data_IF_435889624273
#
_entry.id   IF_435889624273
#
_cell.length_a   1.000
_cell.length_b   1.000
_cell.length_c   1.000
_cell.angle_alpha   90.00
_cell.angle_beta   90.00
_cell.angle_gamma   90.00
#
_symmetry.space_group_name_H-M   'P 1'
#
loop_
_entity.id
_entity.type
_entity.pdbx_description
1 polymer ?
#
# COMPACT_ATOMS: atom_id res chain seq x y z
N UNK A 1 -17.76 14.08 -6.75
CA UNK A 1 -16.46 13.42 -6.88
C UNK A 1 -16.12 12.20 -6.88
N UNK A 2 -15.94 11.67 -7.05
CA UNK A 2 -15.68 9.77 -7.32
C UNK A 2 -15.10 9.64 -5.95
N UNK A 3 -15.53 8.47 -5.00
CA UNK A 3 -15.24 7.87 -3.63
C UNK A 3 -14.32 7.14 -4.00
N UNK A 4 -12.96 7.09 -3.90
CA UNK A 4 -11.78 6.07 -3.61
C UNK A 4 -11.48 5.85 -2.46
N UNK A 5 -11.89 4.69 -2.53
CA UNK A 5 -11.19 4.05 -1.00
C UNK A 5 -9.43 3.47 -1.07
N UNK A 6 -9.00 3.09 0.49
CA UNK A 6 -7.84 2.70 0.74
C UNK A 6 -8.50 1.31 1.85
N UNK A 7 -7.99 0.43 1.41
CA UNK A 7 -8.26 -1.08 2.79
C UNK A 7 -6.49 -1.34 2.99
N UNK A 8 -6.72 -1.07 4.46
CA UNK A 8 -5.01 -1.78 4.59
C UNK A 8 -5.13 -2.20 5.82
N UNK A 9 -4.07 -3.43 5.96
CA UNK A 9 -4.15 -4.11 7.60
C UNK A 9 -2.24 -3.81 7.57
N UNK A 10 -2.17 -2.76 9.34
CA UNK A 10 -0.80 -2.67 9.18
C UNK A 10 -0.85 -3.12 10.61
N UNK A 11 0.34 -3.55 10.91
CA UNK A 11 1.28 -4.19 12.00
C UNK A 11 2.23 -3.19 12.45
N UNK A 12 2.30 -2.23 13.54
CA UNK A 12 4.01 -1.40 14.12
C UNK A 12 4.18 -0.89 12.79
N UNK A 13 3.30 0.04 11.90
CA UNK A 13 3.36 1.36 11.45
C UNK A 13 3.69 2.41 12.20
N UNK A 14 3.84 2.71 13.74
CA UNK A 14 3.14 3.85 13.99
C UNK A 14 4.50 5.12 13.50
N UNK A 15 5.72 5.24 13.28
CA UNK A 15 6.81 6.16 13.15
C UNK A 15 6.04 6.84 11.53
N UNK A 16 5.84 5.74 10.91
CA UNK A 16 5.11 6.09 9.21
C UNK A 16 3.81 5.98 8.51
N UNK A 17 3.00 5.89 9.89
CA UNK A 17 1.70 5.54 9.88
C UNK A 17 1.18 7.27 9.41
N UNK A 18 1.56 8.15 9.68
CA UNK A 18 1.37 9.52 9.33
C UNK A 18 1.28 10.16 7.82
N UNK A 19 2.79 10.22 7.44
CA UNK A 19 3.67 9.59 5.78
C UNK A 19 2.51 8.85 5.08
N UNK A 20 2.16 8.17 5.50
CA UNK A 20 1.40 6.89 4.97
C UNK A 20 -0.09 7.86 4.00
N UNK A 21 -0.77 8.00 5.07
CA UNK A 21 -1.81 8.89 5.27
C UNK A 21 -1.70 9.87 4.58
N UNK A 22 -0.95 10.89 4.93
CA UNK A 22 -0.72 12.21 3.88
C UNK A 22 -0.77 11.68 2.52
N UNK A 23 0.09 10.98 1.88
CA UNK A 23 0.46 10.61 0.90
C UNK A 23 -0.50 10.37 0.22
N UNK A 24 -1.36 9.58 0.98
CA UNK A 24 -2.67 9.12 0.00
C UNK A 24 -3.80 9.96 -0.17
N UNK A 25 -3.82 10.65 0.18
CA UNK A 25 -4.68 11.84 1.24
C UNK A 25 -3.90 12.88 -0.57
N UNK A 26 -3.01 13.22 -0.70
CA UNK A 26 -2.79 13.71 -1.30
C UNK A 26 -2.90 13.35 -2.96
N UNK A 27 -2.28 11.69 -3.35
CA UNK A 27 -3.03 10.88 -4.01
C UNK A 27 -4.65 10.94 -4.54
N UNK A 28 -5.15 11.42 -4.02
CA UNK A 28 -6.73 11.88 -3.76
C UNK A 28 -7.55 10.61 -3.69
N UNK A 29 -7.07 10.20 -2.52
CA UNK A 29 -7.87 8.94 -1.73
C UNK A 29 -8.74 9.84 -0.95
N UNK A 30 -10.13 9.35 -1.35
CA UNK A 30 -11.04 10.12 -0.31
C UNK A 30 -12.05 8.98 0.79
N UNK A 31 -11.44 7.90 1.24
CA UNK A 31 -11.63 7.17 2.45
C UNK A 31 -10.61 5.96 2.75
N UNK A 32 -10.28 6.01 4.41
CA UNK A 32 -9.09 4.76 4.73
C UNK A 32 -10.21 4.30 5.66
N UNK A 33 -9.81 2.59 5.19
CA UNK A 33 -10.43 1.56 6.11
C UNK A 33 -9.29 1.19 6.89
N UNK A 34 -8.70 1.11 7.66
CA UNK A 34 -7.36 1.05 8.32
C UNK A 34 -7.86 -0.12 9.56
N UNK A 35 -6.86 -1.00 9.46
CA UNK A 35 -7.40 -2.44 10.52
C UNK A 35 -5.94 -2.05 11.46
N UNK A 36 -5.81 -2.22 12.64
CA UNK A 36 -4.73 -2.23 13.33
C UNK A 36 -4.28 -3.28 13.72
N UNK A 37 -3.36 -4.40 13.49
CA UNK A 37 -3.47 -6.01 13.37
C UNK A 37 -2.31 -5.97 14.84
N UNK A 38 -3.00 -6.56 16.09
CA UNK A 38 -2.29 -6.93 17.54
C UNK A 38 -0.66 -5.44 17.40
N UNK A 39 -1.22 -4.25 17.36
CA UNK A 39 -0.68 -3.10 17.28
C UNK A 39 -0.05 -2.60 18.62
N UNK A 40 1.42 -2.19 19.30
CA UNK A 40 1.85 -1.90 20.52
C UNK A 40 2.50 -0.97 20.65
N UNK A 41 2.76 -0.25 19.41
CA UNK A 41 3.23 0.97 19.21
C UNK A 41 3.03 2.30 18.92
N UNK A 42 1.57 2.92 19.10
CA UNK A 42 1.04 3.66 19.79
C UNK A 42 0.40 4.42 18.16
N UNK A 43 0.65 3.03 17.24
CA UNK A 43 -0.05 3.44 15.32
C UNK A 43 -1.52 3.46 15.68
N UNK A 44 -2.52 3.06 16.80
CA UNK A 44 -4.06 2.73 16.46
C UNK A 44 -4.46 4.08 17.09
N UNK A 45 -3.81 4.65 18.49
CA UNK A 45 -3.81 5.85 18.94
C UNK A 45 -4.12 7.23 18.12
N UNK A 46 -2.82 7.27 17.14
CA UNK A 46 -2.33 7.85 16.17
C UNK A 46 -3.57 8.18 15.41
N UNK A 47 -3.99 6.42 14.64
CA UNK A 47 -5.25 7.18 13.43
C UNK A 47 -6.38 7.06 14.49
N UNK A 48 -7.02 6.89 15.59
CA UNK A 48 -7.36 7.19 16.18
C UNK A 48 -7.84 8.69 16.50
N UNK A 49 -6.95 9.18 16.77
CA UNK A 49 -7.10 10.72 17.02
C UNK A 49 -7.06 11.56 14.97
N UNK A 50 -6.57 10.84 13.96
CA UNK A 50 -6.89 11.19 13.07
C UNK A 50 -8.07 11.21 12.39
N UNK A 51 -8.63 10.22 12.94
CA UNK A 51 -10.25 9.85 12.16
C UNK A 51 -10.76 10.70 13.25
N UNK A 52 -10.81 11.91 13.94
CA UNK A 52 -11.63 12.76 14.09
C UNK A 52 -11.33 14.17 13.00
N UNK A 53 -11.02 14.20 12.34
CA UNK A 53 -10.50 15.35 11.16
C UNK A 53 -10.22 14.67 9.85
N UNK A 54 -10.33 13.45 9.95
CA UNK A 54 -9.80 12.76 8.33
C UNK A 54 -10.52 12.05 8.54
N UNK A 55 -10.82 10.82 6.99
CA UNK A 55 -11.96 9.82 6.60
C UNK A 55 -11.38 8.82 6.24
N UNK A 56 -11.22 8.64 8.15
CA UNK A 56 -10.57 7.68 8.05
C UNK A 56 -11.27 6.57 9.69
N UNK A 57 -11.80 5.45 9.00
CA UNK A 57 -12.60 4.40 9.88
C UNK A 57 -11.00 3.22 10.68
N UNK A 58 -10.99 3.36 11.79
CA UNK A 58 -9.75 2.53 12.66
C UNK A 58 -10.27 1.32 12.81
N UNK A 59 -9.93 0.36 12.60
CA UNK A 59 -10.55 -1.32 13.51
C UNK A 59 -9.51 -1.81 13.95
N UNK A 60 -9.84 -2.39 15.34
CA UNK A 60 -8.71 -3.25 15.98
C UNK A 60 -8.67 -4.92 15.70
N UNK A 61 -7.47 -5.24 14.92
CA UNK A 61 -7.65 -6.84 14.75
C UNK A 61 -6.89 -7.90 15.41
N UNK A 62 -7.42 -8.13 16.65
CA UNK A 62 -6.84 -9.35 17.08
C UNK A 62 -6.49 -10.68 16.62
N UNK A 63 -7.08 -11.06 15.53
CA UNK A 63 -6.98 -12.08 14.93
C UNK A 63 -5.94 -13.04 14.38
N UNK A 64 -5.54 -14.16 14.60
CA UNK A 64 -4.70 -15.19 13.92
C UNK A 64 -4.04 -15.65 12.88
N UNK A 65 -5.91 -16.50 12.47
CA UNK A 65 -5.90 -17.18 11.36
C UNK A 65 -6.28 -16.20 9.99
N UNK A 66 -5.05 -16.07 8.81
CA UNK A 66 -5.11 -14.85 8.14
C UNK A 66 -5.99 -13.57 7.91
N UNK A 67 -5.42 -12.91 9.20
CA UNK A 67 -6.50 -11.74 9.53
C UNK A 67 -6.17 -10.50 8.45
N UNK A 68 -5.23 -10.79 7.77
CA UNK A 68 -5.51 -10.00 6.48
C UNK A 68 -6.80 -10.02 5.33
N UNK A 69 -6.82 -11.28 5.32
CA UNK A 69 -8.15 -11.92 4.57
C UNK A 69 -9.07 -11.73 5.26
N UNK A 70 -9.33 -11.75 6.38
CA UNK A 70 -10.07 -11.20 7.20
C UNK A 70 -10.99 -9.95 7.06
N UNK A 71 -9.73 -9.15 7.02
CA UNK A 71 -9.53 -7.70 7.22
C UNK A 71 -10.67 -7.02 5.72
N UNK A 72 -9.89 -7.80 4.67
CA UNK A 72 -10.08 -7.10 3.28
C UNK A 72 -11.66 -7.82 3.07
N UNK A 73 -12.16 -9.12 3.52
CA UNK A 73 -13.38 -9.55 3.21
C UNK A 73 -14.36 -8.29 4.21
N UNK A 74 -14.06 -8.17 5.24
CA UNK A 74 -14.36 -7.18 6.32
C UNK A 74 -15.27 -5.81 5.74
N UNK A 75 -13.41 -5.17 4.92
CA UNK A 75 -13.67 -4.02 4.52
C UNK A 75 -15.14 -4.07 2.96
N UNK A 76 -14.47 -5.17 2.21
CA UNK A 76 -15.47 -5.28 1.06
C UNK A 76 -16.80 -5.27 1.54
N UNK A 77 -17.17 -5.93 2.37
CA UNK A 77 -18.66 -6.40 2.96
C UNK A 77 -19.58 -5.26 3.84
N UNK A 78 -18.57 -4.48 4.31
CA UNK A 78 -19.45 -3.05 4.73
C UNK A 78 -18.82 -2.06 3.91
N UNK A 79 -18.31 -1.75 2.59
CA UNK A 79 -18.08 -0.69 2.53
C UNK A 79 -17.85 -0.79 0.67
N UNK A 80 -17.86 -1.87 0.48
CA UNK A 80 -17.83 -2.04 -1.08
C UNK A 80 -19.03 -1.26 -1.97
N UNK A 81 -20.15 -1.35 -1.39
CA UNK A 81 -21.10 -0.49 -2.12
C UNK A 81 -20.69 0.95 -2.15
N UNK A 82 -20.06 1.92 -1.02
CA UNK A 82 -19.92 2.89 -0.97
C UNK A 82 -19.35 3.61 -1.64
N UNK A 83 -18.47 2.59 -2.36
CA UNK A 83 -17.05 3.29 -3.25
C UNK A 83 -17.56 3.28 -4.62
N UNK A 84 -16.66 3.76 -5.37
CA UNK A 84 -16.52 4.03 -7.15
C UNK A 84 -15.78 2.73 -7.09
N UNK A 85 -14.22 2.81 -6.39
CA UNK A 85 -13.10 1.97 -6.38
C UNK A 85 -12.54 1.70 -4.58
N UNK A 86 -12.02 0.81 -4.55
CA UNK A 86 -11.10 0.40 -3.74
C UNK A 86 -9.98 -0.03 -3.40
N UNK A 87 -9.01 0.61 -3.47
CA UNK A 87 -7.50 -0.33 -3.30
C UNK A 87 -7.31 -0.93 -1.83
N UNK A 88 -6.66 -2.06 -1.85
CA UNK A 88 -6.19 -2.80 -1.17
C UNK A 88 -4.59 -2.97 -1.40
N UNK A 89 -3.76 -2.27 -0.08
CA UNK A 89 -2.32 -1.85 -0.02
C UNK A 89 -1.89 -2.58 0.76
N UNK A 90 -0.76 -2.45 1.51
CA UNK A 90 -0.08 -2.74 2.69
C UNK A 90 0.41 -1.29 3.02
N UNK A 91 1.00 -1.25 4.24
CA UNK A 91 1.46 -0.48 5.09
C UNK A 91 2.70 0.28 4.72
N UNK A 92 3.45 -0.34 3.83
CA UNK A 92 4.84 -0.32 3.24
C UNK A 92 4.29 0.19 1.93
N UNK A 93 3.37 0.21 1.45
CA UNK A 93 2.95 0.52 -0.07
C UNK A 93 2.52 1.99 -0.16
N UNK A 94 3.05 2.34 -1.12
CA UNK A 94 2.25 3.71 -1.44
C UNK A 94 2.14 3.90 -3.29
N UNK A 95 0.81 4.25 -3.47
CA UNK A 95 0.09 4.09 -5.04
C UNK A 95 0.01 5.33 -5.31
N UNK A 96 0.66 5.58 -6.75
CA UNK A 96 0.30 6.76 -7.11
C UNK A 96 -0.03 6.82 -8.77
N UNK A 97 -0.54 7.95 -9.54
CA UNK A 97 -0.54 7.75 -10.52
C UNK A 97 0.45 8.33 -11.03
N UNK A 98 1.41 8.22 -12.17
CA UNK A 98 2.89 8.12 -12.72
C UNK A 98 2.51 9.51 -13.61
N UNK A 99 0.79 9.78 -14.29
CA UNK A 99 0.93 10.62 -15.09
C UNK A 99 -0.17 11.70 -14.78
N UNK A 100 -1.03 11.46 -13.84
CA UNK A 100 -2.47 12.28 -13.34
C UNK A 100 -1.27 12.81 -12.25
N UNK A 101 -2.74 13.83 -11.46
CA UNK A 101 -2.90 14.14 -10.62
C UNK A 101 -3.32 13.63 -9.61
N UNK A 102 -4.40 12.59 -9.69
CA UNK A 102 -4.85 11.90 -8.54
C UNK A 102 -5.27 10.60 -9.21
N UNK A 103 -5.58 9.69 -7.80
CA UNK A 103 -5.40 8.01 -8.82
C UNK A 103 -6.96 8.31 -9.44
N UNK A 104 -7.86 8.84 -8.91
CA UNK A 104 -9.12 8.97 -9.53
C UNK A 104 -9.18 9.01 -11.09
N UNK A 105 -8.71 10.05 -11.78
CA UNK A 105 -8.33 10.44 -13.00
C UNK A 105 -7.30 9.38 -13.64
N UNK A 106 -6.45 9.02 -13.27
CA UNK A 106 -5.77 7.53 -13.37
C UNK A 106 -6.82 6.33 -13.79
N UNK A 107 -8.08 6.18 -12.97
CA UNK A 107 -8.81 5.10 -12.68
C UNK A 107 -9.69 5.30 -14.11
N UNK A 108 -10.35 6.53 -13.98
CA UNK A 108 -11.33 7.12 -15.26
C UNK A 108 -10.48 6.89 -16.71
N UNK A 109 -9.62 6.44 -16.98
CA UNK A 109 -9.30 6.34 -18.42
C UNK A 109 -9.92 4.76 -18.54
N UNK A 110 -10.29 4.13 -17.26
CA UNK A 110 -10.81 2.69 -17.71
C UNK A 110 -12.27 2.71 -17.97
N UNK A 111 -12.67 3.79 -17.83
CA UNK A 111 -14.27 3.86 -17.29
C UNK A 111 -15.11 3.54 -18.83
N UNK A 112 -16.32 2.69 -19.01
CA UNK A 112 -16.46 2.00 -19.52
C UNK A 112 -16.35 0.67 -20.48
N UNK A 113 -14.57 0.46 -20.10
CA UNK A 113 -14.35 -1.13 -20.09
C UNK A 113 -15.11 -2.13 -19.09
N UNK A 114 -14.79 -3.56 -19.73
CA UNK A 114 -15.42 -4.10 -19.41
C UNK A 114 -14.50 -5.17 -18.31
N UNK A 115 -14.33 -4.70 -17.12
CA UNK A 115 -13.35 -5.08 -15.63
C UNK A 115 -14.08 -4.95 -14.58
N UNK A 116 -13.04 -5.48 -13.96
CA UNK A 116 -13.72 -5.69 -12.41
C UNK A 116 -12.90 -4.98 -11.60
N UNK A 117 -11.50 -4.92 -11.79
CA UNK A 117 -10.22 -4.58 -11.05
C UNK A 117 -9.16 -4.13 -11.89
N UNK A 118 -8.12 -3.73 -11.22
CA UNK A 118 -6.90 -2.91 -12.07
C UNK A 118 -6.07 -3.33 -10.94
N UNK A 119 -5.17 -4.40 -11.19
CA UNK A 119 -3.71 -4.74 -10.74
C UNK A 119 -2.72 -3.39 -10.48
N UNK A 120 -1.92 -2.98 -9.58
CA UNK A 120 -0.92 -2.49 -9.88
C UNK A 120 0.28 -2.48 -9.61
N UNK A 121 0.86 -2.58 -10.07
CA UNK A 121 2.59 -3.32 -10.04
C UNK A 121 3.46 -2.78 -8.99
N UNK A 122 4.29 -3.30 -8.12
CA UNK A 122 5.44 -3.25 -7.25
C UNK A 122 6.50 -2.60 -8.28
N UNK A 123 7.26 -1.33 -7.37
CA UNK A 123 8.77 -1.38 -7.47
C UNK A 123 8.93 -1.33 -5.97
N UNK A 124 10.16 -2.48 -5.88
CA UNK A 124 10.84 -2.54 -4.79
C UNK A 124 11.81 -2.14 -4.37
N UNK A 125 11.72 -1.27 -3.09
CA UNK A 125 13.33 -0.27 -2.79
C UNK A 125 13.76 -0.95 -1.64
N UNK A 126 14.89 -0.60 -1.72
CA UNK A 126 15.90 -0.71 -0.56
C UNK A 126 16.58 -0.16 0.54
N UNK A 127 16.74 0.00 1.40
CA UNK A 127 17.54 0.49 2.27
C UNK A 127 18.40 1.82 2.18
N UNK A 128 18.44 2.09 0.87
CA UNK A 128 19.71 3.15 0.68
C UNK A 128 20.52 3.14 1.55
N UNK A 129 21.57 1.99 1.60
CA UNK A 129 22.34 2.36 2.42
C UNK A 129 22.07 2.42 3.68
N UNK A 130 21.10 2.69 4.35
CA UNK A 130 20.77 2.79 5.93
C UNK A 130 20.66 1.63 7.07
N UNK A 131 22.17 1.64 7.62
CA UNK A 131 22.50 0.38 8.69
C UNK A 131 20.85 0.76 9.48
N UNK A 132 20.89 2.00 10.51
CA UNK A 132 20.61 2.68 11.19
C UNK A 132 18.91 3.43 10.76
N UNK A 133 17.47 3.19 11.21
CA UNK A 133 16.68 3.70 10.78
C UNK A 133 16.77 5.61 11.35
N UNK A 134 16.34 6.11 9.81
CA UNK A 134 17.02 7.68 9.86
C UNK A 134 15.95 8.06 11.13
N UNK A 135 16.27 9.24 12.19
CA UNK A 135 15.62 9.28 13.04
C UNK A 135 14.51 11.14 12.37
N UNK A 136 14.79 11.45 11.23
CA UNK A 136 13.92 12.70 10.76
C UNK A 136 13.91 12.35 9.18
N UNK A 137 13.36 12.98 8.84
CA UNK A 137 12.77 12.47 7.00
C UNK A 137 12.01 12.07 6.92
N UNK A 138 11.09 11.70 5.87
CA UNK A 138 9.87 10.90 5.04
C UNK A 138 10.29 9.36 4.46
N UNK A 139 9.59 8.59 4.51
CA UNK A 139 10.30 7.47 3.88
C UNK A 139 10.43 7.53 2.34
N UNK A 140 9.86 8.19 1.38
CA UNK A 140 10.40 8.34 0.29
C UNK A 140 11.04 9.41 0.06
N UNK A 141 11.62 9.74 1.27
CA UNK A 141 12.81 10.83 1.26
C UNK A 141 14.36 10.08 1.69
N UNK A 142 13.89 9.77 2.48
CA UNK A 142 15.09 9.01 3.53
C UNK A 142 15.15 7.43 2.30
N UNK A 143 14.71 6.20 1.33
CA UNK A 143 14.58 5.63 1.06
C UNK A 143 14.25 5.75 -0.64
N UNK A 144 15.12 6.69 -1.56
CA UNK A 144 14.73 7.10 -2.88
C UNK A 144 15.30 5.54 -4.32
N UNK A 145 16.54 4.78 -3.44
CA UNK A 145 16.50 3.98 -4.25
C UNK A 145 16.26 2.42 -4.51
N UNK A 146 15.83 1.84 -5.58
CA UNK A 146 15.01 1.13 -5.75
C UNK A 146 15.20 -0.15 -6.94
N UNK A 147 14.73 -0.76 -6.96
CA UNK A 147 14.87 -2.67 -7.87
C UNK A 147 15.21 -2.01 -9.31
N UNK A 148 16.01 -2.52 -10.03
CA UNK A 148 15.88 -2.36 -12.18
C UNK A 148 14.52 -2.99 -11.94
N UNK A 149 14.21 -2.49 -13.45
CA UNK A 149 12.97 -3.65 -13.93
C UNK A 149 12.87 -4.93 -13.92
N UNK A 150 14.00 -5.34 -14.09
CA UNK A 150 14.14 -7.11 -14.10
C UNK A 150 14.21 -7.66 -12.75
N UNK A 151 14.27 -7.04 -11.90
CA UNK A 151 14.07 -7.46 -10.37
C UNK A 151 12.32 -8.42 -10.68
N UNK A 152 12.60 -9.75 -10.40
CA UNK A 152 11.47 -10.16 -10.46
C UNK A 152 10.61 -9.99 -9.50
N UNK A 153 10.59 -9.56 -8.18
CA UNK A 153 9.59 -9.31 -7.57
C UNK A 153 8.79 -8.05 -7.26
N UNK A 154 8.95 -7.55 -8.26
CA UNK A 154 8.46 -5.96 -9.35
C UNK A 154 6.93 -6.68 -9.92
N UNK A 155 6.53 -7.96 -9.88
CA UNK A 155 5.93 -8.28 -11.10
C UNK A 155 5.02 -8.74 -10.34
N UNK A 156 4.78 -8.64 -8.80
CA UNK A 156 3.51 -8.75 -7.92
C UNK A 156 2.78 -7.50 -8.47
N UNK A 157 1.47 -7.83 -7.89
CA UNK A 157 0.21 -6.60 -7.68
C UNK A 157 -0.72 -6.54 -6.71
N UNK A 158 -1.04 -5.19 -6.78
CA UNK A 158 -2.19 -5.10 -5.69
C UNK A 158 -3.64 -4.93 -6.18
N UNK A 159 -4.49 -5.53 -5.70
CA UNK A 159 -5.93 -5.05 -6.52
C UNK A 159 -6.41 -3.62 -6.36
N UNK A 160 -6.93 -3.07 -7.43
CA UNK A 160 -7.96 -1.71 -6.92
C UNK A 160 -9.02 -2.11 -7.60
N UNK A 161 -10.59 -2.30 -6.71
CA UNK A 161 -11.91 -3.35 -7.34
C UNK A 161 -12.36 -1.94 -7.30
N UNK A 162 -12.99 -2.26 -8.59
CA UNK A 162 -14.94 -1.42 -8.62
C UNK A 162 -15.51 -1.68 -7.78
N UNK A 163 -15.93 -0.39 -7.13
CA UNK A 163 -16.71 -0.41 -5.84
C UNK A 163 -18.14 -1.09 -6.58
N UNK A 164 -19.48 -1.43 -5.70
CA UNK A 164 -20.77 -1.80 -6.43
C UNK A 164 -20.76 -3.01 -7.22
N UNK A 165 -19.89 -4.06 -6.93
CA UNK A 165 -20.02 -5.46 -7.87
C UNK A 165 -20.26 -6.74 -6.99
N UNK A 166 -21.13 -7.19 -7.33
CA UNK A 166 -21.50 -7.97 -6.70
C UNK A 166 -20.71 -9.94 -6.41
N UNK A 167 -20.35 -10.66 -6.36
CA UNK A 167 -19.23 -11.83 -6.64
C UNK A 167 -17.54 -11.38 -6.59
N UNK A 168 -17.65 -10.33 -6.01
CA UNK A 168 -15.94 -10.42 -5.38
C UNK A 168 -15.91 -11.29 -4.40
N UNK A 169 -14.46 -11.95 -4.71
CA UNK A 169 -13.84 -13.45 -3.51
C UNK A 169 -12.92 -13.01 -3.52
N UNK A 170 -12.95 -12.33 -2.21
CA UNK A 170 -11.27 -12.35 -1.57
C UNK A 170 -10.16 -13.61 -0.41
N UNK A 171 -10.14 -14.11 -1.13
CA UNK A 171 -8.71 -15.08 -0.92
C UNK A 171 -7.41 -15.01 -0.74
N UNK A 172 -7.13 -14.16 -1.26
CA UNK A 172 -5.24 -13.32 -1.09
C UNK A 172 -5.31 -12.31 -1.17
N UNK A 173 -3.93 -11.51 -0.10
CA UNK A 173 -3.87 -10.67 -0.38
C UNK A 173 -3.87 -9.35 -1.47
N UNK A 174 -3.62 -10.68 -3.02
CA UNK A 174 -3.56 -9.70 -4.09
C UNK A 174 -3.90 -9.36 -5.36
N UNK A 175 -4.67 -10.44 -5.56
CA UNK A 175 -5.48 -10.79 -6.74
C UNK A 175 -6.62 -11.17 -6.07
N UNK A 176 -7.98 -10.89 -6.20
CA UNK A 176 -9.39 -10.80 -6.61
C UNK A 176 -10.02 -11.75 -6.74
N UNK A 177 -10.77 -13.06 -6.72
CA UNK A 177 -12.10 -13.34 -7.98
C UNK A 177 -12.85 -12.54 -8.18
N UNK A 178 -13.36 -11.71 -9.34
CA UNK A 178 -13.85 -11.10 -9.90
C UNK A 178 -14.74 -11.04 -11.01
N UNK A 179 -15.91 -10.45 -11.02
CA UNK A 179 -16.78 -11.26 -11.76
C UNK A 179 -16.52 -10.39 -13.34
N UNK A 180 -15.41 -9.73 -13.66
CA UNK A 180 -15.42 -9.31 -15.05
C UNK A 180 -13.76 -9.51 -15.19
N UNK A 181 -13.26 -10.00 -13.65
CA UNK A 181 -11.38 -9.54 -14.48
C UNK A 181 -11.07 -8.89 -13.78
N UNK A 182 -9.86 -9.06 -13.40
CA UNK A 182 -8.69 -8.21 -12.91
C UNK A 182 -7.33 -8.11 -14.72
N UNK A 183 -7.50 -6.76 -14.49
CA UNK A 183 -6.04 -6.26 -15.98
C UNK A 183 -4.79 -5.47 -15.19
N UNK A 184 -4.11 -5.10 -16.06
CA UNK A 184 -3.51 -4.32 -15.59
C UNK A 184 -3.94 -3.02 -16.53
N UNK A 185 -2.72 -1.69 -16.28
CA UNK A 185 -2.70 -0.53 -17.09
C UNK A 185 -2.80 -0.55 -18.19
N UNK A 186 -2.57 -1.73 -19.07
CA UNK A 186 -2.38 -2.25 -20.10
C UNK A 186 -3.67 -3.01 -20.79
N UNK A 187 -4.76 -3.11 -20.02
CA UNK A 187 -5.62 -4.37 -20.05
C UNK A 187 -5.63 -5.83 -20.28
N UNK A 188 -3.98 -6.06 -19.88
CA UNK A 188 -3.78 -7.22 -20.03
C UNK A 188 -4.18 -8.05 -18.67
N UNK A 189 -4.39 -9.67 -19.10
CA UNK A 189 -5.31 -10.15 -17.51
C UNK A 189 -4.34 -10.42 -16.45
N UNK A 190 -4.76 -10.31 -15.18
CA UNK A 190 -3.89 -10.60 -13.91
C UNK A 190 -4.76 -11.77 -13.61
N UNK A 191 -4.39 -13.22 -13.49
CA UNK A 191 -4.78 -13.86 -12.63
C UNK A 191 -3.87 -14.45 -11.12
N UNK A 192 -2.65 -13.96 -10.82
CA UNK A 192 -2.15 -14.52 -10.34
C UNK A 192 -1.44 -12.82 -9.05
N UNK A 193 -1.47 -13.19 -7.52
CA UNK A 193 -0.63 -12.01 -7.35
C UNK A 193 1.07 -11.63 -7.46
N UNK A 194 1.18 -12.96 -8.69
CA UNK A 194 2.69 -12.55 -8.97
C UNK A 194 2.83 -12.87 -10.63
N UNK A 195 2.63 -11.97 -11.36
CA UNK A 195 2.77 -12.64 -12.99
C UNK A 195 4.25 -12.78 -13.56
N UNK A 196 4.59 -14.39 -13.67
CA UNK A 196 5.57 -14.76 -14.18
C UNK A 196 5.77 -14.16 -15.71
N UNK A 197 4.66 -14.69 -16.55
CA UNK A 197 4.79 -13.80 -18.25
C UNK A 197 5.01 -12.15 -18.12
N UNK A 198 4.18 -11.34 -17.47
CA UNK A 198 4.06 -9.94 -17.58
C UNK A 198 5.27 -9.33 -17.34
N UNK A 199 5.69 -8.28 -18.21
CA UNK A 199 6.68 -7.12 -17.28
C UNK A 199 5.62 -6.27 -16.98
N UNK A 200 6.39 -5.63 -15.51
CA UNK A 200 5.86 -4.48 -14.95
C UNK A 200 5.59 -3.34 -15.69
N UNK A 201 4.32 -2.83 -15.85
CA UNK A 201 4.47 -1.32 -16.88
C UNK A 201 4.23 -0.19 -15.27
N UNK A 202 4.18 1.27 -15.91
CA UNK A 202 4.45 1.95 -14.67
C UNK A 202 3.73 3.04 -15.46
N UNK A 203 3.20 3.20 -16.32
CA UNK A 203 2.64 4.14 -17.15
C UNK A 203 1.66 5.13 -17.15
N UNK A 204 0.28 4.38 -15.96
CA UNK A 204 0.03 5.39 -15.23
C UNK A 204 -0.53 4.51 -13.65
N UNK A 205 -0.16 3.47 -13.31
CA UNK A 205 -0.17 3.39 -12.15
C UNK A 205 1.15 2.64 -11.57
N UNK A 206 1.93 3.19 -10.15
CA UNK A 206 2.46 2.32 -9.46
C UNK A 206 2.39 2.46 -7.97
N UNK A 207 3.09 0.96 -7.77
CA UNK A 207 3.27 1.33 -5.99
C UNK A 207 5.00 1.22 -5.39
N UNK A 208 5.20 2.36 -5.03
CA UNK A 208 6.59 1.95 -4.41
C UNK A 208 6.25 1.00 -2.94
N UNK A 209 7.52 -0.30 -3.18
CA UNK A 209 6.83 -0.86 -1.82
C UNK A 209 8.35 -0.63 -1.36
N UNK A 210 8.09 -0.28 -0.02
CA UNK A 210 9.43 0.10 0.55
C UNK A 210 9.70 -1.55 1.74
N UNK A 211 9.73 -2.32 0.49
CA UNK A 211 10.11 -3.60 1.62
C UNK A 211 11.17 -3.95 2.71
N UNK A 212 12.14 -3.50 2.72
CA UNK A 212 13.12 -3.50 3.74
C UNK A 212 13.53 -2.54 4.55
N UNK A 213 13.20 -1.49 4.26
CA UNK A 213 13.28 -0.19 4.83
C UNK A 213 14.99 -0.15 5.58
N UNK A 214 15.40 0.56 6.41
CA UNK A 214 16.88 0.40 7.16
C UNK A 214 16.67 -0.76 7.71
N UNK A 215 18.45 -1.93 7.70
CA UNK A 215 18.60 -2.56 8.23
C UNK A 215 18.17 -3.25 9.67
N UNK A 216 18.28 -2.17 10.61
CA UNK A 216 17.78 -1.91 11.79
C UNK A 216 16.10 -2.23 12.10
N UNK A 217 15.66 -1.71 11.12
CA UNK A 217 14.00 -1.81 11.21
C UNK A 217 13.39 -3.55 10.58
N UNK A 218 14.36 -3.85 9.44
CA UNK A 218 14.23 -5.09 9.29
C UNK A 218 14.86 -6.13 10.44
N UNK A 219 15.73 -6.16 11.29
CA UNK A 219 16.24 -7.05 12.09
C UNK A 219 15.25 -7.18 13.28
N UNK A 220 14.83 -5.78 14.01
CA UNK A 220 13.84 -5.61 14.68
C UNK A 220 12.66 -5.76 14.27
N UNK A 221 12.03 -5.23 13.05
CA UNK A 221 10.76 -5.83 13.09
C UNK A 221 10.28 -6.48 11.84
N UNK A 222 10.32 -6.01 10.87
CA UNK A 222 9.79 -6.69 9.35
C UNK A 222 10.39 -8.22 9.60
N UNK A 223 11.97 -9.07 9.93
CA UNK A 223 12.20 -10.41 10.06
C UNK A 223 10.86 -11.51 10.74
N UNK A 224 10.09 -10.56 11.80
CA UNK A 224 9.43 -11.29 12.77
C UNK A 224 7.95 -10.99 12.67
N UNK A 225 7.08 -10.27 11.33
CA UNK A 225 5.91 -9.98 11.62
C UNK A 225 5.19 -11.05 10.27
N UNK A 226 6.27 -12.19 10.28
CA UNK A 226 4.98 -13.22 9.44
C UNK A 226 5.11 -12.84 8.10
N UNK A 227 4.52 -13.79 7.11
CA UNK A 227 4.37 -13.46 5.88
C UNK A 227 2.89 -13.98 5.52
N UNK A 228 1.93 -12.57 4.71
CA UNK A 228 0.40 -12.44 5.37
C UNK A 228 -0.33 -14.11 4.43
N UNK A 229 0.11 -14.72 3.25
CA UNK A 229 -0.52 -15.42 2.12
C UNK A 229 0.26 -16.85 2.75
N UNK A 230 1.49 -16.71 3.96
CA UNK A 230 1.99 -17.94 3.94
C UNK A 230 2.11 -18.24 5.43
N UNK A 231 3.33 -18.50 6.30
CA UNK A 231 3.73 -18.98 7.80
C UNK A 231 3.59 -17.32 8.47
N UNK A 232 2.80 -17.27 9.10
CA UNK A 232 2.68 -16.10 10.32
C UNK A 232 3.62 -16.23 11.24
N UNK A 233 4.55 -17.36 11.41
CA UNK A 233 5.83 -17.78 12.24
C UNK A 233 6.93 -17.67 11.44
N UNK A 234 6.30 -17.56 10.10
CA UNK A 234 8.03 -16.83 9.73
C UNK A 234 8.79 -16.06 9.94
N UNK A 235 10.09 -16.41 10.04
CA UNK A 235 11.10 -15.48 10.71
C UNK A 235 11.81 -15.53 9.19
N UNK A 236 11.63 -14.64 8.73
CA UNK A 236 12.84 -14.13 7.17
C UNK A 236 14.23 -14.28 7.44
N UNK A 237 14.46 -14.80 6.56
CA UNK A 237 16.33 -14.83 6.87
C UNK A 237 16.76 -13.69 6.46
N UNK A 238 18.31 -13.35 7.08
CA UNK A 238 19.07 -12.29 6.05
C UNK A 238 19.20 -12.51 4.87
N UNK A 239 19.19 -13.77 4.62
CA UNK A 239 19.30 -13.79 2.99
C UNK A 239 17.90 -13.09 2.11
N UNK A 240 17.15 -12.97 2.38
CA UNK A 240 15.87 -12.33 2.26
C UNK A 240 15.91 -10.78 2.06
N UNK A 241 16.78 -10.31 3.05
CA UNK A 241 16.92 -8.62 3.24
C UNK A 241 18.44 -8.65 2.04
N UNK A 242 19.33 -9.33 1.70
CA UNK A 242 20.05 -9.21 0.59
C UNK A 242 19.43 -9.43 -0.71
N UNK A 243 18.49 -10.37 -0.58
CA UNK A 243 17.79 -10.37 -2.02
C UNK A 243 16.71 -9.04 -2.28
N UNK A 244 16.25 -8.24 -1.59
CA UNK A 244 15.07 -7.48 -1.54
C UNK A 244 15.93 -6.43 -1.41
N UNK A 245 17.10 -6.29 -0.25
CA UNK A 245 17.56 -4.60 -0.42
C UNK A 245 18.39 -3.98 -1.91
N UNK A 246 17.19 -3.16 -2.82
CA UNK A 246 17.33 -3.44 -4.15
C UNK A 246 18.09 -1.46 -4.03
N UNK A 247 18.90 -1.11 -4.92
CA UNK A 247 19.12 -0.03 -4.52
C UNK A 247 19.94 0.46 -5.92
N UNK A 248 19.61 -0.10 -7.00
CA UNK A 248 20.08 -0.11 -8.27
C UNK A 248 19.88 1.55 -8.96
N UNK A 249 18.76 1.69 -8.37
CA UNK A 249 18.09 3.00 -10.01
C UNK A 249 17.62 3.74 -8.75
N UNK A 250 17.79 5.04 -8.98
CA UNK A 250 17.12 6.37 -8.53
C UNK A 250 16.52 6.83 -9.38
N UNK A 251 14.93 7.10 -9.84
CA UNK A 251 14.46 7.72 -10.98
C UNK A 251 13.67 9.58 -10.32
N UNK A 252 14.38 9.74 -9.44
CA UNK A 252 14.27 11.08 -8.80
C UNK A 252 12.35 11.19 -8.31
N UNK A 253 11.29 10.09 -8.60
CA UNK A 253 10.04 10.17 -8.58
C UNK A 253 9.78 10.60 -6.91
N UNK A 254 10.24 10.33 -5.90
CA UNK A 254 10.10 10.60 -4.41
C UNK A 254 10.13 11.80 -4.66
N UNK A 255 11.23 13.05 -5.12
CA UNK A 255 10.63 14.49 -4.94
C UNK A 255 9.97 15.34 -6.01
N UNK A 256 9.08 14.79 -6.66
CA UNK A 256 7.64 14.88 -7.11
C UNK A 256 6.59 15.52 -5.97
N UNK A 257 6.71 14.40 -4.90
CA UNK A 257 5.92 14.35 -3.73
C UNK A 257 6.65 15.53 -2.52
N UNK A 258 7.72 15.85 -2.44
CA UNK A 258 8.42 15.72 -1.31
C UNK A 258 7.85 17.17 -0.51
N UNK A 259 7.85 18.15 -1.03
CA UNK A 259 7.75 19.61 -0.54
C UNK A 259 5.80 18.99 -0.32
N UNK A 260 4.77 18.71 -1.48
CA UNK A 260 3.37 18.65 -0.40
C UNK A 260 3.15 17.79 0.42
N UNK A 261 4.25 16.76 0.40
CA UNK A 261 3.75 15.76 1.32
C UNK A 261 4.40 15.87 2.94
N UNK A 262 5.48 16.87 2.74
CA UNK A 262 5.86 17.26 4.23
C UNK A 262 5.19 18.54 4.54
N UNK A 263 3.98 19.22 3.84
CA UNK A 263 3.20 20.09 4.39
C UNK A 263 2.17 19.24 4.88
N UNK A 264 1.83 18.30 4.17
CA UNK A 264 0.27 17.58 4.57
C UNK A 264 0.32 16.59 5.45
N UNK A 265 2.16 16.23 5.90
CA UNK A 265 2.35 16.06 7.42
C UNK A 265 2.22 16.69 8.29
N UNK A 266 3.03 17.84 8.38
CA UNK A 266 2.74 18.64 8.92
C UNK A 266 1.53 19.48 9.93
N UNK A 267 0.36 19.19 8.36
CA UNK A 267 -1.02 19.19 9.12
C UNK A 267 -1.82 18.33 9.83
N UNK A 268 -1.35 17.15 9.20
CA UNK A 268 -1.73 16.01 10.05
C UNK A 268 -1.14 15.69 11.60
N UNK A 269 -0.19 16.23 11.92
CA UNK A 269 0.27 16.01 13.06
C UNK A 269 0.07 17.32 13.99
N UNK A 270 -0.11 18.80 13.17
CA UNK A 270 -1.16 19.03 14.33
C UNK A 270 -2.70 19.30 14.70
N UNK A 271 -3.67 18.45 13.78
CA UNK A 271 -4.40 17.68 13.67
C UNK A 271 -4.11 16.61 14.95
N UNK A 272 -3.80 15.76 15.27
CA UNK A 272 -3.11 14.72 16.05
C UNK A 272 -2.71 16.17 17.38
N UNK A 273 -2.51 17.12 17.08
CA UNK A 273 -1.68 17.65 18.64
C UNK A 273 -3.07 18.23 19.19
N UNK A 274 -4.08 18.47 18.57
CA UNK A 274 -5.62 19.40 18.50
C UNK A 274 -6.39 18.45 19.36
N UNK A 275 -6.31 17.00 18.85
CA UNK A 275 -7.18 16.12 19.45
C UNK A 275 -7.37 15.28 20.95
#
# INVERSE_FOLDING_TARGET
MQQIAITSIQRNRGPWVVEWVAFHLLMGFTRFHLYCHKTDDGMTETLLKLSKSYPITVHRVDADDRPQIAAYQHSWATHGNDVDWMAFIDGDEFLYPTKHRTIGEALATFDGQELSAIGAYWRCYGSSGHVDEPTEGLVVQNYPRHSSTDFLPNRHVKSIVRGRQEGVNIQTSHVFGTPKGTFDERLRPINHGWMKGLEPSYDLLRINHYTVQSHEFFRKTKQNIGAPDANPNLIRPDSWYAEYDRNECDDGVSYNFLVPLKLKVRELQAAIAAA
#
